data_IF_429975742130
#
_entry.id   IF_429975742130
#
_cell.length_a   1.000
_cell.length_b   1.000
_cell.length_c   1.000
_cell.angle_alpha   90.00
_cell.angle_beta   90.00
_cell.angle_gamma   90.00
#
_symmetry.space_group_name_H-M   'P 1'
#
loop_
_entity.id
_entity.type
_entity.pdbx_description
1 polymer ?
#
# COMPACT_ATOMS: atom_id res chain seq x y z
N UNK A 1 10.52 2.15 13.55
CA UNK A 1 9.34 2.46 11.95
C UNK A 1 9.12 3.92 12.49
N UNK A 2 8.02 3.52 13.70
CA UNK A 2 6.83 4.49 13.80
C UNK A 2 7.56 5.40 14.87
N UNK A 3 8.77 5.57 15.63
CA UNK A 3 9.57 7.27 16.13
C UNK A 3 10.06 7.80 14.91
N UNK A 4 10.46 7.49 13.92
CA UNK A 4 11.51 8.11 12.91
C UNK A 4 9.80 9.06 12.14
N UNK A 5 8.87 8.13 11.94
CA UNK A 5 7.83 8.86 11.27
C UNK A 5 6.87 10.01 12.36
N UNK A 6 7.10 9.80 13.68
CA UNK A 6 6.61 11.21 14.61
C UNK A 6 7.68 12.15 14.70
N UNK A 7 9.12 12.12 14.18
CA UNK A 7 10.17 12.65 14.25
C UNK A 7 10.49 13.94 12.79
N UNK A 8 10.22 12.80 12.13
CA UNK A 8 10.36 12.87 10.64
C UNK A 8 9.83 12.95 9.56
N UNK A 9 9.10 13.97 8.69
CA UNK A 9 7.95 13.71 7.50
C UNK A 9 8.10 13.50 6.48
N UNK A 10 7.66 13.59 5.76
CA UNK A 10 7.76 13.24 4.06
C UNK A 10 9.01 13.88 3.53
N UNK A 11 8.96 15.12 3.70
CA UNK A 11 10.01 16.28 3.51
C UNK A 11 10.60 16.53 5.10
N UNK A 12 11.94 16.46 4.49
CA UNK A 12 13.24 16.58 6.01
C UNK A 12 14.49 17.60 5.39
N UNK A 13 15.13 17.91 6.78
CA UNK A 13 15.99 19.08 6.05
C UNK A 13 17.23 18.97 7.00
N UNK A 14 18.47 18.47 6.95
CA UNK A 14 19.23 18.00 8.24
C UNK A 14 20.01 19.21 8.79
N UNK A 15 19.92 19.56 10.30
CA UNK A 15 20.53 20.75 10.49
C UNK A 15 22.07 20.49 11.29
N UNK A 16 22.51 19.33 10.47
CA UNK A 16 23.90 18.97 11.01
C UNK A 16 24.92 18.49 9.70
N UNK A 17 25.96 18.21 9.76
CA UNK A 17 26.17 16.96 8.80
C UNK A 17 26.08 15.43 9.03
N UNK A 18 25.95 14.92 8.24
CA UNK A 18 26.30 13.61 8.47
C UNK A 18 27.41 12.99 9.55
N UNK A 19 27.59 11.79 10.45
CA UNK A 19 28.93 11.22 10.68
C UNK A 19 28.78 10.09 10.11
N UNK A 20 30.07 10.05 9.78
CA UNK A 20 30.58 8.76 8.94
C UNK A 20 29.29 8.44 7.52
N UNK A 21 28.77 9.86 6.91
CA UNK A 21 28.21 9.85 5.80
C UNK A 21 26.57 9.31 6.72
N UNK A 22 26.11 8.92 7.59
CA UNK A 22 25.52 8.49 7.92
C UNK A 22 24.35 9.73 9.41
N UNK A 23 23.19 9.78 8.63
CA UNK A 23 22.15 11.23 9.80
C UNK A 23 21.81 10.05 10.94
N UNK A 24 22.11 11.13 12.14
CA UNK A 24 21.12 10.87 12.92
C UNK A 24 19.71 11.45 13.00
N UNK A 25 18.65 10.51 13.73
CA UNK A 25 17.32 11.11 13.42
C UNK A 25 17.24 12.25 14.18
N UNK A 26 17.90 12.81 15.42
CA UNK A 26 17.93 13.72 16.09
C UNK A 26 18.44 15.18 15.51
N UNK A 27 19.66 15.09 14.28
CA UNK A 27 19.78 15.98 13.08
C UNK A 27 19.22 16.19 12.03
N UNK A 28 17.27 15.48 11.85
CA UNK A 28 16.74 15.84 10.88
C UNK A 28 15.74 16.38 11.23
N UNK A 29 15.22 17.48 11.00
CA UNK A 29 13.97 18.31 10.89
C UNK A 29 12.89 17.84 9.95
N UNK A 30 11.47 17.85 10.61
CA UNK A 30 10.50 18.07 9.42
C UNK A 30 10.47 19.06 9.03
N UNK A 31 10.07 19.91 7.52
CA UNK A 31 9.89 20.48 7.16
C UNK A 31 8.03 20.41 6.66
N UNK A 32 7.33 21.45 7.43
CA UNK A 32 6.10 21.72 7.08
C UNK A 32 5.81 22.18 5.76
N UNK A 33 4.53 21.53 5.24
CA UNK A 33 3.94 21.52 3.55
C UNK A 33 3.17 22.94 3.35
N UNK A 34 3.02 23.35 4.73
CA UNK A 34 2.32 24.79 4.45
C UNK A 34 2.66 25.92 4.06
N UNK A 35 4.46 25.49 4.07
CA UNK A 35 4.85 26.98 3.68
C UNK A 35 4.81 27.41 1.68
N UNK A 36 4.13 26.73 0.99
CA UNK A 36 4.18 26.69 -0.40
C UNK A 36 5.17 26.60 -1.45
N UNK A 37 6.83 26.28 -0.58
CA UNK A 37 7.99 26.47 -1.39
C UNK A 37 7.85 25.15 -1.63
N UNK A 38 7.63 23.91 -1.69
CA UNK A 38 8.00 22.45 -1.49
C UNK A 38 6.70 21.91 -1.89
N UNK A 39 6.70 20.95 -2.70
CA UNK A 39 5.45 20.00 -2.76
C UNK A 39 5.91 18.85 -2.90
N UNK A 40 5.78 17.72 -1.76
CA UNK A 40 5.90 16.48 -2.01
C UNK A 40 5.24 15.88 -3.31
N UNK A 41 5.92 15.23 -3.69
CA UNK A 41 5.83 13.83 -5.32
C UNK A 41 4.80 14.86 -5.90
N UNK A 42 4.98 16.02 -6.60
CA UNK A 42 4.13 17.04 -7.39
C UNK A 42 4.20 15.91 -8.76
N UNK A 43 2.68 15.75 -9.00
CA UNK A 43 2.82 14.28 -9.72
C UNK A 43 3.16 14.02 -10.86
N UNK A 44 3.93 15.01 -11.68
CA UNK A 44 4.44 14.55 -13.21
C UNK A 44 6.23 13.75 -13.46
N UNK A 45 6.61 14.20 -12.42
CA UNK A 45 8.57 13.86 -12.31
C UNK A 45 8.69 12.53 -11.13
N UNK A 46 7.99 11.42 -11.59
CA UNK A 46 8.31 10.21 -10.79
C UNK A 46 8.14 9.43 -12.13
N UNK A 47 8.86 8.26 -12.62
CA UNK A 47 8.66 7.31 -13.10
C UNK A 47 7.73 6.20 -12.14
N UNK A 48 6.93 5.89 -12.82
CA UNK A 48 6.69 4.31 -12.08
C UNK A 48 6.79 3.16 -12.63
N UNK A 49 7.26 2.19 -12.02
CA UNK A 49 7.06 0.75 -12.87
C UNK A 49 6.23 -0.14 -11.46
N UNK A 50 5.43 -1.14 -12.47
CA UNK A 50 4.29 -1.50 -11.56
C UNK A 50 4.73 -3.57 -11.38
N UNK A 51 4.95 -3.86 -10.20
CA UNK A 51 5.64 -5.57 -9.83
C UNK A 51 4.10 -6.17 -9.73
N UNK A 52 3.52 -6.88 -10.05
CA UNK A 52 2.82 -7.63 -9.41
C UNK A 52 3.13 -8.78 -9.18
N UNK A 53 2.36 -9.79 -8.30
CA UNK A 53 3.35 -10.73 -7.53
C UNK A 53 1.66 -11.83 -7.14
N UNK A 54 1.33 -12.99 -7.87
CA UNK A 54 0.24 -13.91 -6.93
C UNK A 54 0.92 -15.66 -7.09
N UNK A 55 0.83 -15.56 -5.35
CA UNK A 55 0.98 -17.22 -5.49
C UNK A 55 0.10 -18.03 -4.98
N UNK A 56 -0.28 -19.41 -5.62
CA UNK A 56 -1.59 -19.98 -5.45
C UNK A 56 -0.98 -21.49 -5.52
N UNK A 57 -1.01 -22.63 -4.34
CA UNK A 57 -0.56 -23.81 -4.39
C UNK A 57 1.28 -23.85 -4.45
N UNK A 58 1.13 -24.48 -6.35
CA UNK A 58 2.36 -24.56 -6.82
C UNK A 58 2.65 -23.40 -7.98
N UNK A 59 1.56 -22.85 -8.39
CA UNK A 59 1.27 -21.98 -9.48
C UNK A 59 1.84 -20.46 -8.88
N UNK A 60 2.71 -20.13 -9.48
CA UNK A 60 3.25 -18.22 -9.41
C UNK A 60 2.96 -16.94 -10.76
N UNK A 61 2.32 -15.89 -10.29
CA UNK A 61 2.11 -15.25 -11.74
C UNK A 61 2.78 -14.21 -11.07
N UNK A 62 4.07 -13.48 -12.13
CA UNK A 62 4.68 -12.60 -11.86
C UNK A 62 4.07 -11.68 -13.17
N UNK A 63 4.49 -10.55 -12.80
CA UNK A 63 4.86 -9.08 -14.14
C UNK A 63 5.19 -7.77 -13.57
N UNK A 64 6.34 -7.59 -14.67
CA UNK A 64 6.64 -6.50 -14.33
C UNK A 64 6.03 -5.68 -15.62
N UNK A 65 5.56 -4.50 -15.26
CA UNK A 65 4.85 -3.54 -16.25
C UNK A 65 5.37 -1.81 -16.16
N UNK A 66 6.56 -1.60 -16.73
CA UNK A 66 6.73 -0.10 -17.47
C UNK A 66 6.38 0.97 -18.05
N UNK A 67 6.04 1.77 -17.64
CA UNK A 67 4.81 2.46 -18.63
C UNK A 67 6.09 3.49 -19.61
N UNK A 68 7.32 3.86 -19.09
CA UNK A 68 8.24 4.65 -19.80
C UNK A 68 8.45 4.04 -20.90
N UNK A 69 8.72 2.76 -20.93
CA UNK A 69 9.48 1.77 -21.77
C UNK A 69 8.69 1.18 -23.14
N UNK A 70 7.37 1.42 -22.59
CA UNK A 70 6.04 0.54 -23.24
C UNK A 70 6.32 -1.16 -23.22
N UNK A 71 7.15 -1.52 -22.53
CA UNK A 71 7.45 -2.91 -22.27
C UNK A 71 7.03 -3.69 -20.49
N UNK A 72 6.42 -4.95 -21.17
CA UNK A 72 6.57 -5.54 -19.98
C UNK A 72 5.91 -6.70 -20.04
N UNK A 73 6.10 -7.59 -18.73
CA UNK A 73 6.87 -9.13 -18.81
C UNK A 73 5.96 -9.63 -17.77
N UNK A 74 5.84 -11.09 -18.54
CA UNK A 74 4.96 -12.35 -17.39
C UNK A 74 5.71 -12.74 -17.47
N UNK A 75 5.71 -13.70 -16.18
CA UNK A 75 6.74 -14.82 -15.41
C UNK A 75 5.78 -15.33 -14.91
N UNK A 76 5.70 -16.89 -15.34
CA UNK A 76 4.69 -17.78 -15.20
C UNK A 76 5.43 -19.13 -14.43
N UNK A 77 5.18 -19.50 -13.32
CA UNK A 77 5.86 -20.66 -12.85
C UNK A 77 5.03 -21.55 -12.20
N UNK A 78 4.79 -22.67 -13.30
CA UNK A 78 3.60 -23.82 -13.03
C UNK A 78 4.91 -24.93 -13.63
N UNK A 79 4.31 -26.39 -13.11
CA UNK A 79 4.81 -27.71 -13.68
C UNK A 79 4.30 -28.27 -15.38
N UNK A 80 3.22 -28.14 -15.38
CA UNK A 80 2.75 -28.47 -16.31
C UNK A 80 2.96 -27.70 -17.58
N UNK A 81 2.11 -27.64 -18.73
CA UNK A 81 2.11 -27.46 -20.19
C UNK A 81 1.21 -26.38 -19.97
N UNK A 82 1.69 -24.91 -20.43
CA UNK A 82 0.39 -23.77 -20.05
C UNK A 82 0.44 -22.86 -21.13
N UNK A 83 -0.48 -22.64 -21.98
CA UNK A 83 -0.45 -21.73 -22.77
C UNK A 83 -0.57 -20.24 -22.54
N UNK A 84 -0.03 -19.67 -22.34
CA UNK A 84 -0.99 -17.96 -21.98
C UNK A 84 -1.78 -17.20 -23.23
N UNK A 85 -2.38 -16.42 -23.16
CA UNK A 85 -3.28 -15.40 -24.11
C UNK A 85 -2.22 -14.59 -24.54
N UNK A 86 -2.44 -14.21 -25.68
CA UNK A 86 -1.76 -12.82 -26.49
C UNK A 86 -1.88 -11.96 -25.12
N UNK A 87 -0.80 -11.32 -24.74
CA UNK A 87 -1.18 -10.11 -23.52
C UNK A 87 -1.18 -8.91 -24.15
N UNK A 88 -0.35 -8.20 -24.83
CA UNK A 88 -0.92 -7.56 -25.69
C UNK A 88 -2.23 -7.47 -26.22
N UNK A 89 -2.73 -8.20 -26.83
CA UNK A 89 -4.45 -8.27 -27.29
C UNK A 89 -5.00 -7.97 -26.06
N UNK A 90 -4.97 -8.37 -24.73
CA UNK A 90 -5.46 -8.44 -23.43
C UNK A 90 -5.53 -7.02 -23.11
N UNK A 91 -3.75 -6.84 -23.03
CA UNK A 91 -3.81 -5.38 -22.37
C UNK A 91 -4.36 -3.81 -23.08
N UNK A 92 -4.25 -4.08 -24.88
CA UNK A 92 -5.19 -3.38 -25.90
C UNK A 92 -6.40 -3.34 -25.59
N UNK A 93 -7.29 -4.51 -25.34
CA UNK A 93 -8.75 -4.76 -25.15
C UNK A 93 -9.03 -4.09 -23.94
N UNK A 94 -8.30 -4.36 -22.63
CA UNK A 94 -9.00 -3.97 -21.38
C UNK A 94 -8.82 -2.73 -21.06
N UNK A 95 -7.56 -1.57 -21.85
CA UNK A 95 -7.10 -0.18 -22.04
C UNK A 95 -8.64 0.32 -22.86
N UNK A 96 -8.99 -0.10 -23.50
CA UNK A 96 -9.97 0.07 -24.45
C UNK A 96 -11.61 0.34 -23.45
N UNK A 97 -11.24 -0.66 -23.04
CA UNK A 97 -12.77 -0.90 -21.63
C UNK A 97 -12.60 0.24 -20.81
N UNK A 98 -11.75 0.40 -20.34
CA UNK A 98 -11.24 1.32 -18.77
C UNK A 98 -11.01 2.51 -19.53
N UNK A 99 -10.99 3.33 -20.84
CA UNK A 99 -10.45 4.41 -21.46
C UNK A 99 -10.78 5.43 -20.85
N UNK A 100 -12.14 5.65 -20.31
CA UNK A 100 -12.77 6.68 -19.79
C UNK A 100 -12.81 6.55 -18.25
N UNK A 101 -12.16 5.55 -17.54
CA UNK A 101 -12.18 5.74 -16.06
C UNK A 101 -10.19 6.29 -15.98
N UNK A 102 -9.49 6.16 -16.58
CA UNK A 102 -8.12 5.91 -16.76
C UNK A 102 -8.45 7.94 -16.11
N UNK A 103 -6.93 7.93 -15.07
CA UNK A 103 -6.88 9.08 -14.06
C UNK A 103 -5.35 9.65 -15.16
N UNK A 104 -4.63 8.94 -15.42
CA UNK A 104 -3.58 8.85 -16.17
C UNK A 104 -3.15 8.91 -17.84
N UNK A 105 -2.88 10.49 -18.35
CA UNK A 105 -2.38 10.15 -19.76
C UNK A 105 -1.25 9.58 -20.08
N UNK A 106 -0.22 9.37 -18.97
CA UNK A 106 0.88 8.75 -19.18
C UNK A 106 0.79 7.05 -19.27
N UNK A 107 -0.42 6.83 -19.49
CA UNK A 107 -0.55 5.13 -19.90
C UNK A 107 -0.88 5.24 -20.98
N UNK A 108 0.11 4.29 -21.67
CA UNK A 108 0.35 4.43 -23.22
C UNK A 108 -0.92 3.39 -23.80
N UNK A 109 -1.42 3.48 -24.86
CA UNK A 109 -2.58 2.28 -25.39
C UNK A 109 -1.92 0.97 -25.76
N UNK A 110 -0.84 0.77 -26.00
CA UNK A 110 -0.22 -0.13 -25.93
C UNK A 110 1.01 -0.32 -25.65
N UNK A 111 1.29 -1.77 -25.39
CA UNK A 111 2.59 -2.34 -24.29
C UNK A 111 3.06 -3.45 -25.35
N UNK A 112 4.71 -4.02 -25.60
CA UNK A 112 5.16 -5.20 -25.91
C UNK A 112 5.15 -6.16 -24.51
N UNK A 113 4.58 -7.15 -24.47
CA UNK A 113 4.92 -8.01 -23.57
C UNK A 113 5.70 -9.64 -23.84
N UNK A 114 6.61 -9.71 -23.40
CA UNK A 114 7.26 -10.80 -22.92
C UNK A 114 6.71 -11.76 -22.30
N UNK A 115 6.47 -13.04 -22.78
CA UNK A 115 6.23 -14.20 -21.42
C UNK A 115 6.90 -14.90 -21.75
N UNK A 116 7.34 -15.93 -19.89
CA UNK A 116 8.09 -16.97 -19.95
C UNK A 116 7.48 -17.64 -19.03
N UNK A 117 7.55 -18.94 -19.30
CA UNK A 117 7.47 -20.42 -18.36
C UNK A 117 8.67 -20.77 -17.56
N UNK A 118 7.88 -20.84 -16.48
CA UNK A 118 9.40 -21.76 -15.59
C UNK A 118 8.69 -22.86 -14.84
N UNK A 119 9.24 -24.09 -14.47
CA UNK A 119 8.90 -25.06 -13.66
C UNK A 119 9.32 -24.58 -12.13
N UNK A 120 10.53 -23.71 -11.99
CA UNK A 120 11.05 -23.44 -10.51
C UNK A 120 11.13 -22.59 -10.23
N UNK A 121 10.64 -21.87 -9.04
CA UNK A 121 10.47 -20.59 -8.50
C UNK A 121 11.99 -19.51 -8.78
N UNK A 122 12.99 -20.16 -8.52
CA UNK A 122 14.04 -19.70 -8.26
C UNK A 122 14.75 -19.33 -9.33
N UNK A 123 14.33 -19.85 -11.06
CA UNK A 123 14.69 -20.02 -12.45
C UNK A 123 13.95 -18.56 -12.48
N UNK A 124 12.38 -18.15 -12.62
CA UNK A 124 11.51 -17.37 -12.77
C UNK A 124 12.46 -15.88 -11.69
N UNK A 125 12.35 -16.18 -10.39
CA UNK A 125 13.16 -15.45 -9.80
C UNK A 125 14.30 -14.56 -10.03
N UNK A 126 15.27 -15.07 -10.73
CA UNK A 126 16.86 -15.09 -11.76
C UNK A 126 16.13 -14.26 -12.88
N UNK A 127 15.27 -14.41 -13.52
CA UNK A 127 15.04 -13.37 -14.64
C UNK A 127 14.17 -12.45 -14.75
N UNK A 128 12.85 -12.03 -13.19
CA UNK A 128 12.65 -10.90 -12.61
C UNK A 128 13.47 -10.41 -11.99
N UNK A 129 14.56 -10.54 -11.37
CA UNK A 129 15.75 -9.48 -10.36
C UNK A 129 16.38 -9.31 -11.92
N UNK A 130 16.49 -9.62 -13.11
CA UNK A 130 17.30 -9.11 -14.30
C UNK A 130 16.14 -8.10 -15.09
N UNK A 131 15.01 -8.39 -15.04
CA UNK A 131 13.84 -7.25 -15.66
C UNK A 131 14.07 -6.21 -14.64
N UNK A 132 14.29 -5.83 -13.49
CA UNK A 132 14.11 -4.51 -12.77
C UNK A 132 15.30 -4.51 -12.50
N UNK A 133 16.05 -4.88 -13.04
CA UNK A 133 17.64 -4.49 -13.50
C UNK A 133 17.93 -3.43 -14.32
N UNK A 134 16.75 -4.43 -15.83
CA UNK A 134 17.32 -3.60 -17.01
C UNK A 134 16.20 -2.29 -16.93
N UNK A 135 15.22 -2.50 -15.83
CA UNK A 135 14.10 -1.41 -16.17
C UNK A 135 14.71 -0.28 -15.38
N UNK A 136 15.22 -0.47 -14.66
CA UNK A 136 16.74 0.56 -13.67
C UNK A 136 17.58 1.47 -15.06
N UNK A 137 18.19 0.65 -15.44
CA UNK A 137 19.75 0.93 -16.89
C UNK A 137 18.65 1.36 -17.62
N UNK A 138 17.43 1.39 -18.27
CA UNK A 138 16.59 1.91 -19.07
C UNK A 138 16.22 3.15 -19.19
N UNK A 139 16.46 3.99 -17.96
CA UNK A 139 16.83 5.57 -17.65
C UNK A 139 17.49 6.13 -16.61
N UNK A 140 17.82 7.02 -16.49
CA UNK A 140 18.31 7.70 -15.51
C UNK A 140 17.31 8.89 -14.49
N UNK A 141 16.18 8.81 -15.26
CA UNK A 141 14.82 9.42 -14.35
C UNK A 141 14.42 8.51 -12.72
N UNK A 142 14.62 9.64 -12.08
CA UNK A 142 14.09 8.92 -10.55
C UNK A 142 12.91 8.20 -10.82
N UNK A 143 13.10 6.87 -10.26
CA UNK A 143 11.93 5.09 -10.46
C UNK A 143 11.44 5.03 -8.88
N UNK A 144 10.25 4.68 -8.77
CA UNK A 144 9.52 3.95 -7.96
C UNK A 144 9.08 2.98 -8.37
N UNK A 145 9.14 1.90 -7.55
CA UNK A 145 8.35 0.47 -7.94
C UNK A 145 6.80 0.56 -6.95
N UNK A 146 6.22 0.06 -7.86
CA UNK A 146 4.34 0.00 -7.25
C UNK A 146 4.28 -1.57 -7.14
N UNK A 147 3.94 -1.97 -5.98
CA UNK A 147 3.97 -3.20 -5.72
C UNK A 147 2.84 -3.75 -5.29
N UNK A 148 1.88 -4.55 -6.04
CA UNK A 148 1.06 -5.50 -5.70
C UNK A 148 1.33 -6.85 -5.61
N UNK A 149 1.34 -7.24 -4.37
CA UNK A 149 2.27 -8.85 -4.31
C UNK A 149 1.53 -9.39 -2.74
N UNK A 150 1.67 -10.51 -2.92
CA UNK A 150 0.22 -11.62 -2.03
C UNK A 150 2.06 -11.85 -0.88
N UNK A 151 3.15 -11.67 -0.72
CA UNK A 151 4.21 -11.44 0.62
C UNK A 151 4.67 -9.89 0.64
N UNK A 152 5.30 -10.36 2.25
CA UNK A 152 5.81 -9.08 2.59
C UNK A 152 6.96 -8.76 1.33
N UNK A 153 7.35 -7.73 1.36
CA UNK A 153 8.54 -6.99 0.11
C UNK A 153 9.54 -7.14 0.78
N UNK A 154 10.09 -6.95 2.32
CA UNK A 154 11.42 -7.46 2.83
C UNK A 154 11.43 -8.72 2.64
N UNK A 155 10.86 -9.79 2.64
CA UNK A 155 10.98 -11.51 2.74
C UNK A 155 11.37 -11.63 1.19
N UNK A 156 10.62 -10.79 0.33
CA UNK A 156 10.51 -10.91 -1.51
C UNK A 156 12.37 -10.03 -1.66
N UNK A 157 12.42 -9.27 -0.93
CA UNK A 157 13.92 -8.34 -1.37
C UNK A 157 15.23 -9.51 -1.14
N UNK A 158 15.14 -10.40 0.06
CA UNK A 158 16.15 -11.39 0.05
C UNK A 158 16.66 -11.94 -1.02
N UNK A 159 15.23 -12.42 -1.97
CA UNK A 159 16.09 -13.45 -2.92
C UNK A 159 15.93 -12.22 -4.41
N UNK A 160 14.68 -11.10 -4.21
CA UNK A 160 14.84 -10.56 -5.84
C UNK A 160 15.47 -9.13 -5.32
N UNK A 161 16.79 -9.24 -5.25
CA UNK A 161 18.10 -8.32 -4.33
C UNK A 161 17.87 -6.50 -5.32
N UNK A 162 17.55 -6.77 -6.53
CA UNK A 162 17.67 -5.85 -7.12
C UNK A 162 16.26 -5.05 -7.04
N UNK A 163 15.34 -5.29 -5.90
CA UNK A 163 14.22 -4.54 -5.22
C UNK A 163 14.98 -3.39 -4.90
N UNK A 164 15.83 -3.98 -4.08
CA UNK A 164 16.63 -2.67 -3.22
C UNK A 164 16.97 -1.70 -4.02
N UNK A 165 17.24 -1.62 -5.43
CA UNK A 165 17.48 -0.32 -6.00
C UNK A 165 16.73 0.61 -6.36
N UNK A 166 15.71 0.60 -5.89
CA UNK A 166 14.13 1.35 -5.95
C UNK A 166 14.00 1.67 -4.59
N UNK A 167 13.00 2.84 -4.36
CA UNK A 167 11.84 3.06 -3.37
C UNK A 167 10.51 2.49 -3.92
N UNK A 168 9.54 1.59 -2.73
CA UNK A 168 8.53 1.13 -3.20
C UNK A 168 7.80 1.39 -2.35
N UNK A 169 6.56 1.85 -2.86
CA UNK A 169 4.92 1.81 -3.09
C UNK A 169 4.45 0.60 -2.79
N UNK A 170 3.99 -0.46 -1.54
CA UNK A 170 2.76 -1.02 -1.39
C UNK A 170 1.31 -1.18 -1.85
N UNK A 171 1.25 -1.51 -2.92
CA UNK A 171 -0.49 -1.73 -3.18
C UNK A 171 -1.36 -2.46 -2.11
N UNK A 172 -2.06 -2.05 -1.48
CA UNK A 172 -2.76 -2.80 -0.45
C UNK A 172 -3.86 -3.53 -0.64
N UNK A 173 -3.97 -4.37 -1.80
CA UNK A 173 -4.97 -4.86 -2.46
C UNK A 173 -4.84 -6.37 -2.55
N UNK A 174 -5.88 -6.63 -1.92
CA UNK A 174 -6.05 -8.72 -1.82
C UNK A 174 -6.72 -9.13 -2.76
N UNK A 175 -5.69 -10.45 -3.45
CA UNK A 175 -6.81 -10.96 -4.13
C UNK A 175 -7.17 -12.44 -4.45
N UNK A 176 -8.62 -12.63 -4.79
CA UNK A 176 -9.27 -14.01 -4.14
C UNK A 176 -8.42 -15.37 -4.04
N UNK A 177 -8.39 -16.07 -3.00
CA UNK A 177 -7.30 -16.87 -2.52
C UNK A 177 -7.87 -18.32 -3.56
N UNK A 178 -8.43 -18.38 -4.86
CA UNK A 178 -8.88 -19.56 -5.76
C UNK A 178 -8.90 -18.67 -7.11
N UNK A 179 -8.04 -17.52 -6.94
CA UNK A 179 -8.31 -16.72 -8.40
C UNK A 179 -7.71 -18.05 -9.54
N UNK A 180 -6.69 -18.71 -9.17
CA UNK A 180 -5.98 -19.27 -9.89
C UNK A 180 -7.13 -20.66 -10.21
N UNK A 181 -7.92 -21.22 -9.86
CA UNK A 181 -8.72 -22.17 -9.70
C UNK A 181 -9.96 -22.35 -10.67
N UNK A 182 -9.98 -21.36 -11.36
CA UNK A 182 -11.17 -20.76 -12.22
C UNK A 182 -10.73 -21.55 -13.77
N UNK A 183 -11.86 -21.04 -14.76
CA UNK A 183 -11.78 -21.82 -15.71
C UNK A 183 -11.09 -20.68 -16.83
N UNK A 184 -10.32 -21.01 -18.04
CA UNK A 184 -9.73 -19.97 -18.17
C UNK A 184 -8.73 -18.96 -16.99
N UNK A 185 -8.22 -19.75 -16.77
CA UNK A 185 -7.63 -18.39 -15.55
C UNK A 185 -6.50 -17.55 -16.07
N UNK A 186 -6.16 -17.86 -16.89
CA UNK A 186 -4.60 -17.47 -17.07
C UNK A 186 -5.27 -15.99 -17.90
N UNK A 187 -6.98 -16.52 -18.34
CA UNK A 187 -6.87 -14.65 -19.30
C UNK A 187 -7.28 -14.09 -18.15
N UNK A 188 -8.08 -14.23 -17.21
CA UNK A 188 -8.96 -13.67 -16.06
C UNK A 188 -7.50 -12.86 -15.38
N UNK A 189 -6.27 -14.03 -15.12
CA UNK A 189 -5.54 -13.22 -14.30
C UNK A 189 -4.63 -12.09 -15.32
N UNK A 190 -4.49 -12.68 -16.47
CA UNK A 190 -4.09 -11.13 -17.27
C UNK A 190 -4.49 -10.41 -17.34
N UNK A 191 -5.86 -10.14 -17.46
CA UNK A 191 -6.94 -9.21 -17.44
C UNK A 191 -6.91 -8.23 -16.38
N UNK A 192 -6.75 -9.24 -15.45
CA UNK A 192 -7.10 -8.52 -13.62
C UNK A 192 -5.82 -8.25 -13.33
N UNK A 193 -4.51 -8.24 -13.94
CA UNK A 193 -3.10 -7.49 -14.10
C UNK A 193 -2.97 -6.51 -14.42
N UNK A 194 -3.85 -6.35 -16.16
CA UNK A 194 -4.28 -4.91 -16.26
C UNK A 194 -4.69 -3.80 -15.91
N UNK A 195 -5.83 -4.74 -15.45
CA UNK A 195 -6.88 -3.13 -14.52
C UNK A 195 -6.16 -3.12 -12.92
N UNK A 196 -5.28 -3.89 -12.47
CA UNK A 196 -4.05 -3.56 -11.36
C UNK A 196 -3.33 -2.66 -11.77
N UNK A 197 -2.47 -2.76 -12.62
CA UNK A 197 -1.82 -2.11 -13.75
C UNK A 197 -2.63 -0.24 -13.62
N UNK A 198 -3.66 -0.23 -14.34
CA UNK A 198 -4.23 1.06 -14.62
C UNK A 198 -4.64 1.71 -12.98
N UNK A 199 -5.53 0.82 -12.05
CA UNK A 199 -5.64 1.73 -11.01
C UNK A 199 -4.02 1.86 -9.84
N UNK A 200 -3.60 1.20 -10.29
CA UNK A 200 -2.14 1.51 -9.10
C UNK A 200 -1.63 3.33 -9.45
N UNK A 201 -2.28 3.62 -10.96
CA UNK A 201 -1.87 5.23 -10.80
C UNK A 201 -3.02 6.02 -10.06
N UNK A 202 -4.34 5.47 -9.73
CA UNK A 202 -5.18 5.58 -8.97
C UNK A 202 -4.94 5.41 -7.50
N UNK A 203 -4.27 4.34 -6.79
CA UNK A 203 -3.46 4.43 -5.61
C UNK A 203 -2.67 4.75 -5.24
N UNK A 204 -1.59 5.17 -6.54
CA UNK A 204 -0.24 6.21 -5.96
C UNK A 204 -0.87 7.32 -5.73
N UNK A 205 -1.88 8.42 -6.36
CA UNK A 205 -2.22 9.41 -5.91
C UNK A 205 -2.58 9.38 -4.80
N UNK A 206 -3.90 8.56 -4.06
CA UNK A 206 -4.16 8.67 -3.25
C UNK A 206 -3.47 8.44 -1.95
N UNK A 207 -2.14 7.55 -2.24
CA UNK A 207 -1.32 7.01 -1.45
C UNK A 207 -0.41 8.83 -0.80
N UNK A 208 -0.13 9.17 -2.09
CA UNK A 208 0.24 10.77 -1.98
C UNK A 208 -0.32 11.84 -1.15
N UNK A 209 -1.51 11.60 -1.49
CA UNK A 209 -2.52 12.54 -0.77
C UNK A 209 -2.58 12.40 0.70
N UNK A 210 -2.54 11.16 0.98
CA UNK A 210 -2.18 10.43 2.34
C UNK A 210 -1.33 10.85 3.28
N UNK A 211 0.13 11.15 2.55
CA UNK A 211 1.63 11.24 2.72
C UNK A 211 1.44 12.79 2.87
N UNK A 212 1.15 12.93 2.19
CA UNK A 212 1.31 15.24 2.05
C UNK A 212 0.32 15.24 3.47
N UNK A 213 -0.77 14.62 3.85
CA UNK A 213 -1.71 15.03 5.03
C UNK A 213 -0.90 14.56 6.25
N UNK A 214 -0.85 13.28 6.35
CA UNK A 214 0.07 13.08 7.35
C UNK A 214 1.66 13.11 7.46
N UNK A 215 1.60 14.07 6.41
CA UNK A 215 3.15 14.42 6.49
C UNK A 215 4.20 12.23 6.72
N UNK A 216 3.93 11.76 5.90
CA UNK A 216 4.77 10.56 6.20
C UNK A 216 5.54 10.23 4.85
N UNK A 217 6.49 9.23 4.68
CA UNK A 217 6.84 9.04 3.08
C UNK A 217 5.92 8.21 2.45
N UNK A 218 5.29 8.61 1.27
CA UNK A 218 4.89 7.40 0.95
C UNK A 218 4.95 5.99 0.38
N UNK A 219 6.08 5.17 0.52
CA UNK A 219 6.21 4.22 1.13
C UNK A 219 6.08 3.62 2.26
N UNK A 220 5.30 4.43 2.93
CA UNK A 220 5.34 4.29 4.93
C UNK A 220 3.85 3.67 5.42
N UNK A 221 2.74 4.44 3.99
CA UNK A 221 1.22 4.69 3.92
C UNK A 221 1.14 3.07 4.19
N UNK A 222 -0.06 2.75 5.27
CA UNK A 222 0.06 1.41 5.37
C UNK A 222 -1.88 0.72 4.47
N UNK A 223 -2.44 -0.12 5.03
CA UNK A 223 -3.16 -0.03 4.14
C UNK A 223 -4.96 0.65 5.00
N UNK A 224 -4.66 0.66 6.00
CA UNK A 224 -5.78 1.73 6.99
C UNK A 224 -4.63 3.18 7.13
N UNK A 225 -4.94 3.41 6.54
CA UNK A 225 -4.42 5.13 6.77
C UNK A 225 -4.89 5.87 7.79
N UNK A 226 -6.50 6.02 8.24
CA UNK A 226 -7.12 6.61 9.33
C UNK A 226 -6.69 6.36 10.05
N UNK A 227 -6.60 4.99 10.60
CA UNK A 227 -6.65 4.54 12.08
C UNK A 227 -4.78 4.67 12.30
N UNK A 228 -3.75 4.91 11.11
CA UNK A 228 -2.49 4.98 11.48
C UNK A 228 -2.39 6.52 11.85
N UNK A 229 -3.14 7.02 10.84
CA UNK A 229 -3.12 8.72 11.03
C UNK A 229 -3.75 8.83 12.59
N UNK A 230 -4.62 8.56 13.29
CA UNK A 230 -4.81 8.97 14.03
C UNK A 230 -3.50 8.87 15.38
N UNK A 231 -3.32 7.43 15.36
CA UNK A 231 -2.07 7.07 15.99
C UNK A 231 -0.61 8.36 15.88
N UNK A 232 -1.04 8.33 15.03
CA UNK A 232 0.36 9.54 14.39
C UNK A 232 0.47 10.55 15.07
N UNK A 233 -0.72 11.25 14.55
CA UNK A 233 -1.48 12.73 14.92
C UNK A 233 -1.36 13.14 16.32
N UNK A 234 -1.65 11.75 17.31
CA UNK A 234 -2.32 12.11 17.93
C UNK A 234 -0.39 11.62 19.06
N UNK A 235 0.60 10.58 18.57
CA UNK A 235 1.13 10.61 18.95
C UNK A 235 2.37 12.08 18.76
N UNK A 236 2.62 12.74 18.00
CA UNK A 236 3.14 13.94 17.75
C UNK A 236 2.64 14.93 18.67
N UNK A 237 1.21 14.67 19.18
CA UNK A 237 0.51 15.83 19.77
C UNK A 237 1.10 15.64 21.24
N UNK A 238 1.10 14.67 21.74
CA UNK A 238 1.99 14.47 23.16
C UNK A 238 3.33 14.74 22.67
N UNK A 239 4.40 14.45 21.91
CA UNK A 239 5.02 14.55 21.75
C UNK A 239 5.32 16.57 22.07
N UNK A 240 4.71 16.92 21.38
CA UNK A 240 4.56 18.70 21.25
C UNK A 240 4.07 19.46 22.66
N UNK A 241 3.66 18.95 23.53
CA UNK A 241 2.89 19.06 24.91
C UNK A 241 3.62 18.44 26.04
N UNK A 242 4.76 17.62 25.98
CA UNK A 242 5.87 17.12 26.38
C UNK A 242 5.05 16.03 27.29
N UNK A 243 3.99 15.13 26.90
CA UNK A 243 3.46 14.00 27.72
C UNK A 243 4.08 12.85 27.08
N UNK A 244 4.30 11.66 28.02
CA UNK A 244 4.67 10.66 27.79
C UNK A 244 3.73 9.98 26.42
N UNK A 245 4.44 9.21 25.64
CA UNK A 245 4.32 8.58 24.30
C UNK A 245 4.85 7.00 25.01
N UNK A 246 3.64 6.21 24.92
CA UNK A 246 3.54 4.90 24.98
C UNK A 246 2.98 4.00 23.41
N UNK A 247 3.82 3.57 23.15
CA UNK A 247 3.82 2.69 21.58
C UNK A 247 4.32 1.53 21.65
N UNK A 248 2.74 0.75 21.93
CA UNK A 248 3.44 -1.29 21.84
C UNK A 248 2.96 -1.72 20.91
N UNK A 249 3.70 -2.41 19.88
CA UNK A 249 3.30 -3.56 18.74
C UNK A 249 2.45 -4.49 18.78
N UNK A 250 2.04 -4.42 20.74
CA UNK A 250 0.67 -6.06 21.53
C UNK A 250 -0.65 -4.98 21.02
N UNK A 251 -1.30 -5.83 21.47
CA UNK A 251 -2.50 -5.49 21.60
C UNK A 251 -2.93 -4.92 23.27
N UNK A 252 -2.00 -5.16 23.57
CA UNK A 252 -1.53 -4.62 25.48
C UNK A 252 -0.97 -3.35 25.75
N UNK A 253 -1.42 -2.02 26.24
CA UNK A 253 -1.17 -0.97 26.37
C UNK A 253 0.61 -1.44 27.51
N UNK A 254 1.69 -0.63 27.06
CA UNK A 254 2.87 -0.60 27.73
C UNK A 254 2.94 -0.11 29.06
N UNK A 255 3.17 -1.15 30.12
CA UNK A 255 3.02 -0.98 31.27
C UNK A 255 4.53 -1.04 32.21
N UNK A 256 5.20 -0.88 31.10
CA UNK A 256 6.78 -0.89 31.69
C UNK A 256 7.92 -1.94 32.20
N UNK A 257 6.22 -3.36 31.16
CA UNK A 257 7.14 -4.79 31.45
C UNK A 257 6.15 -5.70 32.42
N UNK A 258 4.91 -5.13 32.88
CA UNK A 258 4.08 -5.60 33.91
C UNK A 258 2.59 -5.90 32.56
N UNK A 259 2.89 -5.52 31.66
CA UNK A 259 1.49 -5.83 30.36
C UNK A 259 0.97 -7.57 30.86
N UNK A 260 1.67 -8.36 31.60
CA UNK A 260 0.98 -9.51 31.80
C UNK A 260 0.20 -9.88 32.74
N UNK A 261 0.88 -8.97 33.79
CA UNK A 261 0.30 -8.94 35.38
C UNK A 261 -1.19 -7.99 35.36
N UNK A 262 -1.36 -7.27 34.79
CA UNK A 262 -2.62 -6.26 34.76
C UNK A 262 -4.17 -7.01 33.64
N UNK A 263 -4.32 -7.77 35.06
CA UNK A 263 -5.84 -8.32 34.75
C UNK A 263 -7.30 -7.63 34.77
N UNK A 264 -6.89 -6.68 34.59
CA UNK A 264 -7.64 -5.76 34.62
C UNK A 264 -8.54 -5.27 33.44
N UNK A 265 -8.12 -5.70 31.80
CA UNK A 265 -8.21 -5.81 30.62
C UNK A 265 -8.96 -6.99 30.82
N UNK A 266 -8.81 -8.43 31.42
CA UNK A 266 -10.04 -9.52 31.54
C UNK A 266 -10.86 -9.57 32.57
N UNK A 267 -11.22 -8.10 33.40
CA UNK A 267 -12.35 -8.19 33.94
C UNK A 267 -13.26 -7.92 32.78
N UNK A 268 -14.64 -8.27 32.47
CA UNK A 268 -15.71 -7.97 31.85
C UNK A 268 -15.92 -6.68 31.74
N UNK A 269 -15.70 -5.83 31.42
CA UNK A 269 -16.37 -4.43 31.13
C UNK A 269 -17.77 -4.79 30.79
N UNK A 270 -18.50 -4.54 32.02
CA UNK A 270 -20.37 -4.32 31.18
C UNK A 270 -20.15 -3.13 30.23
N UNK A 271 -20.18 -2.51 29.49
CA UNK A 271 -20.58 -2.14 28.97
C UNK A 271 -22.28 -1.14 29.45
N UNK A 272 -22.58 0.17 29.66
CA UNK A 272 -24.06 0.17 30.17
C UNK A 272 -24.85 -1.18 29.67
N UNK A 273 -25.07 -1.73 30.48
CA UNK A 273 -25.79 -3.06 30.03
C UNK A 273 -27.31 -2.25 29.79
N UNK A 274 -27.94 -2.85 28.64
CA UNK A 274 -29.27 -2.47 27.99
C UNK A 274 -30.20 -2.05 29.20
N UNK A 275 -30.00 -2.87 30.37
CA UNK A 275 -30.86 -2.87 31.48
C UNK A 275 -30.97 -1.29 32.42
N UNK A 276 -30.09 -0.21 31.69
CA UNK A 276 -29.81 1.18 32.12
C UNK A 276 -30.52 2.47 31.49
N UNK A 277 -31.10 1.25 30.41
CA UNK A 277 -32.09 2.69 29.14
C UNK A 277 -33.32 2.97 30.59
N UNK A 278 -33.23 4.05 30.51
CA UNK A 278 -34.80 4.87 31.45
C UNK A 278 -36.01 5.16 30.45
N UNK A 279 -36.59 3.44 30.50
CA UNK A 279 -37.67 3.86 29.66
C UNK A 279 -39.00 4.62 30.32
N UNK A 280 -38.96 6.06 30.03
CA UNK A 280 -40.08 7.16 29.90
C UNK A 280 -41.12 6.55 29.00
N UNK A 281 -42.07 5.82 29.55
CA UNK A 281 -43.35 5.97 28.60
C UNK A 281 -43.95 6.42 29.22
N UNK A 282 -44.33 7.85 28.38
CA UNK A 282 -45.95 8.70 28.87
C UNK A 282 -46.92 7.96 27.34
N UNK A 283 -47.91 7.24 28.27
CA UNK A 283 -48.87 6.72 27.13
C UNK A 283 -49.82 8.44 26.36
N UNK A 284 -49.22 8.72 25.30
CA UNK A 284 -50.63 9.57 24.39
C UNK A 284 -50.61 8.96 23.04
N UNK A 285 -52.12 9.63 23.00
CA UNK A 285 -52.70 9.32 21.62
C UNK A 285 -52.14 10.20 20.58
N UNK A 286 -51.48 9.92 20.15
CA UNK A 286 -50.78 10.69 18.45
C UNK A 286 -51.60 10.41 17.20
N UNK A 287 -52.51 10.95 16.60
CA UNK A 287 -52.97 10.46 15.39
C UNK A 287 -52.01 10.46 14.33
N UNK A 288 -50.77 11.28 14.07
CA UNK A 288 -49.56 11.91 13.03
C UNK A 288 -48.25 11.69 13.45
N UNK A 289 -47.38 11.26 14.22
CA UNK A 289 -46.40 11.47 14.43
C UNK A 289 -44.71 10.25 13.69
N UNK A 290 -44.42 11.07 12.87
CA UNK A 290 -43.33 10.24 12.04
C UNK A 290 -41.82 10.95 12.92
N UNK A 291 -41.30 9.98 13.51
CA UNK A 291 -39.87 10.10 13.86
C UNK A 291 -38.85 9.44 12.44
N UNK A 292 -38.01 9.85 12.29
CA UNK A 292 -37.07 9.52 11.64
C UNK A 292 -35.75 9.83 12.18
N UNK A 293 -35.05 8.70 12.91
CA UNK A 293 -33.78 8.69 13.71
C UNK A 293 -32.05 8.24 13.05
N UNK A 294 -31.55 9.37 12.84
CA UNK A 294 -30.41 8.97 11.94
C UNK A 294 -29.67 9.59 12.68
N UNK A 295 -28.63 8.02 13.40
CA UNK A 295 -27.27 7.93 14.34
C UNK A 295 -26.33 7.62 13.52
N UNK A 296 -25.22 8.83 13.37
CA UNK A 296 -23.84 8.61 12.55
C UNK A 296 -22.74 8.98 13.51
N UNK A 297 -21.84 8.06 13.63
CA UNK A 297 -20.82 8.06 14.26
C UNK A 297 -20.71 8.58 15.75
N UNK A 298 -21.26 7.51 16.37
CA UNK A 298 -21.68 7.34 18.18
C UNK A 298 -20.33 7.02 18.55
N UNK A 299 -19.58 7.44 19.25
CA UNK A 299 -18.49 6.73 20.03
C UNK A 299 -18.68 6.36 20.36
#
# INVERSE_FOLDING_TARGET
MFRALTQIGCLCRPVAPPMGGVYSLETLKMIPLSTGQTSYLSNDMIRTVFLYKFAQDTRQVWAVIDTESATGSFFIVQRGDLTMPNMDRIYAQTFSEEKDQLVSNSIQSAIKFNIRHFRVVAEAEKEINKAIRLSREATAKPTLLCLLVDEEPKLMMKRLVNLNLFPHVRIHVQEPHALLNVMEWQRVVAKRICKHYFNSFIYFKDYADWARYLHVPIGSVPSDAGLFGLDLLFARHLQRTGHALWASAASRPDLGGKEIDDLRLTSEWKPLTKDETVLLNNPAFCGSVCIEFELEAVA
#
